data_IF_903640240375
#
_entry.id   IF_903640240375
#
_cell.length_a   1.000
_cell.length_b   1.000
_cell.length_c   1.000
_cell.angle_alpha   90.00
_cell.angle_beta   90.00
_cell.angle_gamma   90.00
#
_symmetry.space_group_name_H-M   'P 1'
#
loop_
_entity.id
_entity.type
_entity.pdbx_description
1 polymer ?
#
# COMPACT_ATOMS: atom_id res chain seq x y z
N UNK A 1 28.84 1.45 22.50
CA UNK A 1 28.19 1.10 21.29
C UNK A 1 26.43 0.60 21.88
N UNK A 2 25.30 1.45 21.54
CA UNK A 2 24.10 1.23 21.38
C UNK A 2 23.51 0.63 20.30
N UNK A 3 23.09 -0.46 20.93
CA UNK A 3 22.28 -1.71 20.31
C UNK A 3 21.32 -0.82 19.47
N UNK A 4 21.09 -0.39 18.03
CA UNK A 4 20.32 0.10 17.29
C UNK A 4 19.01 -0.98 17.14
N UNK A 5 18.75 -1.49 17.59
CA UNK A 5 17.46 -2.61 17.15
C UNK A 5 16.27 -1.90 17.31
N UNK A 6 16.27 -0.75 16.32
CA UNK A 6 15.25 -0.20 15.79
C UNK A 6 14.80 -0.79 13.79
N UNK A 7 14.53 -1.90 14.13
CA UNK A 7 13.94 -2.47 13.12
C UNK A 7 12.24 -2.17 12.47
N UNK A 8 11.92 -1.43 13.32
CA UNK A 8 10.73 -0.95 13.49
C UNK A 8 9.94 0.40 12.14
N UNK A 9 9.30 -0.32 11.04
CA UNK A 9 9.57 0.49 9.99
C UNK A 9 7.92 0.54 9.92
N UNK A 10 7.31 1.67 9.80
CA UNK A 10 6.00 2.14 9.49
C UNK A 10 5.51 2.39 8.38
N UNK A 11 4.68 1.35 7.81
CA UNK A 11 4.43 2.21 6.21
C UNK A 11 2.94 2.38 6.35
N UNK A 12 2.68 3.96 6.01
CA UNK A 12 1.67 4.89 6.01
C UNK A 12 0.84 4.64 4.29
N UNK A 13 -0.07 3.88 4.02
CA UNK A 13 -0.88 4.06 3.01
C UNK A 13 -2.27 4.28 2.81
N UNK A 14 -2.56 5.01 1.38
CA UNK A 14 -3.70 5.80 0.92
C UNK A 14 -4.56 5.01 0.23
N UNK A 15 -5.26 4.27 1.05
CA UNK A 15 -6.23 3.39 0.42
C UNK A 15 -7.56 3.52 0.81
N UNK A 16 -8.76 3.74 -0.11
CA UNK A 16 -9.83 4.38 0.19
C UNK A 16 -11.09 3.37 0.04
N UNK A 17 -11.82 3.17 1.10
CA UNK A 17 -13.33 1.83 0.98
C UNK A 17 -12.55 0.52 1.22
N UNK A 18 -11.00 -0.08 2.03
CA UNK A 18 -10.68 -1.03 2.44
C UNK A 18 -10.84 -0.84 4.10
N UNK A 19 -11.37 -2.06 4.29
CA UNK A 19 -11.20 -2.37 5.72
C UNK A 19 -10.00 -2.62 6.52
N UNK A 20 -10.21 -2.28 7.40
CA UNK A 20 -9.02 -2.33 8.30
C UNK A 20 -9.09 -3.90 8.70
N UNK A 21 -7.74 -4.34 8.88
CA UNK A 21 -7.22 -5.66 9.14
C UNK A 21 -6.28 -5.76 10.71
N UNK A 22 -6.20 -6.50 11.42
CA UNK A 22 -5.33 -6.77 12.32
C UNK A 22 -4.09 -6.60 11.70
N UNK A 23 -3.79 -6.52 10.89
CA UNK A 23 -2.26 -5.86 10.31
C UNK A 23 -2.14 -4.62 9.72
N UNK A 24 -3.25 -4.59 8.81
CA UNK A 24 -3.66 -2.96 8.15
C UNK A 24 -4.69 -2.52 9.23
N UNK A 25 -4.00 -1.53 10.13
CA UNK A 25 -4.15 -0.83 11.29
C UNK A 25 -4.76 0.66 10.43
N UNK A 26 -5.70 1.00 11.01
CA UNK A 26 -6.14 2.64 11.01
C UNK A 26 -5.10 3.42 10.54
N UNK A 27 -4.94 4.23 10.01
CA UNK A 27 -3.80 5.51 9.53
C UNK A 27 -4.17 6.51 10.80
N UNK A 28 -5.21 7.22 11.50
CA UNK A 28 -5.52 7.81 12.19
C UNK A 28 -4.42 8.90 12.66
N UNK A 29 -4.07 9.20 13.93
CA UNK A 29 -3.42 10.28 14.53
C UNK A 29 -1.95 10.54 14.38
N UNK A 30 -1.85 9.38 13.21
CA UNK A 30 -0.34 9.18 12.37
C UNK A 30 0.37 10.40 11.73
N UNK A 31 -0.40 10.57 10.33
CA UNK A 31 -0.50 11.21 9.50
C UNK A 31 -1.74 11.88 8.35
N UNK A 32 -2.18 13.01 8.91
CA UNK A 32 -3.24 13.06 8.47
C UNK A 32 -3.81 12.99 6.98
N UNK A 33 -2.93 12.46 6.23
CA UNK A 33 -3.16 12.28 5.01
C UNK A 33 -2.89 10.55 4.49
N UNK A 34 -2.61 9.89 5.14
CA UNK A 34 -2.58 8.64 5.53
C UNK A 34 -4.18 7.83 6.07
N UNK A 35 -4.78 6.74 5.30
CA UNK A 35 -5.94 6.09 5.76
C UNK A 35 -5.54 4.87 6.27
N UNK A 36 -4.34 4.19 6.26
CA UNK A 36 -4.30 3.29 7.07
C UNK A 36 -2.64 3.13 7.23
N UNK A 37 -2.56 2.01 8.08
CA UNK A 37 -0.88 1.67 8.42
C UNK A 37 -0.77 0.32 8.83
N UNK A 38 0.68 0.06 7.86
CA UNK A 38 0.94 -1.41 8.40
C UNK A 38 2.50 -1.40 9.29
N UNK A 39 2.45 -1.90 10.39
CA UNK A 39 3.68 -1.98 11.05
C UNK A 39 4.59 -3.23 10.79
N UNK A 40 6.00 -2.86 10.38
CA UNK A 40 6.99 -4.21 10.04
C UNK A 40 8.19 -3.58 10.95
N UNK A 41 8.31 -5.42 11.75
CA UNK A 41 9.31 -5.27 13.11
C UNK A 41 10.28 -6.16 12.33
N UNK A 42 10.01 -7.05 11.42
CA UNK A 42 10.97 -7.98 10.89
C UNK A 42 11.20 -7.66 9.04
N UNK A 43 11.55 -8.77 8.71
CA UNK A 43 11.90 -8.80 7.15
C UNK A 43 11.05 -9.70 6.59
N UNK A 44 10.84 -10.82 7.24
CA UNK A 44 9.49 -11.63 7.11
C UNK A 44 8.42 -11.43 6.77
N UNK A 45 7.95 -9.76 7.44
CA UNK A 45 6.74 -9.33 7.71
C UNK A 45 6.61 -8.31 6.50
N UNK A 46 7.88 -8.56 4.99
CA UNK A 46 7.52 -7.80 3.78
C UNK A 46 7.21 -9.05 3.18
N UNK A 47 5.93 -9.08 2.56
CA UNK A 47 5.17 -10.54 2.11
C UNK A 47 4.14 -10.06 1.13
N UNK A 48 3.85 -10.96 0.08
CA UNK A 48 2.65 -10.66 -1.18
C UNK A 48 2.16 -9.54 -0.81
N UNK A 49 0.99 -10.43 0.16
CA UNK A 49 0.21 -9.29 0.82
C UNK A 49 0.12 -7.50 1.04
N UNK A 50 1.55 -7.34 1.95
CA UNK A 50 1.75 -6.17 1.82
C UNK A 50 2.28 -5.36 0.41
N UNK A 51 2.91 -5.78 -0.40
CA UNK A 51 3.06 -5.38 -1.78
C UNK A 51 2.17 -4.88 -2.49
N UNK A 52 0.99 -6.37 -2.47
CA UNK A 52 -0.34 -5.64 -2.88
C UNK A 52 -1.65 -4.43 -2.44
N UNK A 53 -1.01 -4.17 -1.24
CA UNK A 53 -1.41 -3.01 -0.63
C UNK A 53 -0.80 -2.26 -0.97
N UNK A 54 0.99 -1.88 -1.46
CA UNK A 54 1.62 -1.07 -1.66
C UNK A 54 0.92 -0.30 -3.34
N UNK A 55 0.43 -1.46 -4.48
CA UNK A 55 0.39 -1.34 -5.13
C UNK A 55 -1.13 -0.58 -5.63
N UNK A 56 -1.72 -0.89 -4.66
CA UNK A 56 -3.42 -0.32 -4.45
C UNK A 56 -3.03 0.89 -4.06
N UNK A 57 -2.69 1.44 -3.32
CA UNK A 57 -2.10 2.54 -2.94
C UNK A 57 -1.66 3.62 -4.12
N UNK A 58 -0.67 2.92 -4.42
CA UNK A 58 0.08 3.52 -5.84
C UNK A 58 -0.96 3.60 -6.87
N UNK A 59 -1.54 2.80 -6.96
CA UNK A 59 -3.24 2.83 -8.36
C UNK A 59 -3.92 4.07 -7.52
N UNK A 60 -4.62 3.82 -6.21
CA UNK A 60 -5.63 4.85 -5.89
C UNK A 60 -4.86 6.33 -5.81
N UNK A 61 -3.38 6.52 -5.74
CA UNK A 61 -2.74 7.84 -5.58
C UNK A 61 -2.75 8.33 -7.38
N UNK A 62 -3.60 8.25 -8.44
CA UNK A 62 -3.79 8.28 -9.60
C UNK A 62 -2.39 7.80 -10.81
N UNK A 63 -1.33 7.51 -10.09
CA UNK A 63 -0.21 6.74 -11.13
C UNK A 63 -0.47 6.10 -11.92
N UNK A 64 -1.11 5.01 -11.87
CA UNK A 64 -1.72 4.39 -12.88
C UNK A 64 -2.58 4.49 -13.99
N UNK A 65 -2.71 5.88 -14.09
CA UNK A 65 -4.11 6.40 -14.68
C UNK A 65 -4.44 6.04 -16.45
N UNK A 66 -3.53 6.40 -17.12
CA UNK A 66 -3.34 5.31 -18.70
C UNK A 66 -2.63 4.72 -18.96
N UNK A 67 -2.81 3.40 -19.42
CA UNK A 67 -2.37 2.59 -20.36
C UNK A 67 -2.94 1.55 -20.11
N UNK A 68 -3.37 0.59 -19.54
CA UNK A 68 -4.00 -0.65 -20.03
C UNK A 68 -5.20 -0.62 -20.45
N UNK A 69 -6.52 0.36 -20.13
CA UNK A 69 -7.36 0.76 -20.71
C UNK A 69 -7.46 1.23 -22.68
N UNK A 70 -6.12 1.33 -22.58
CA UNK A 70 -6.00 1.83 -24.50
C UNK A 70 -5.41 0.58 -25.26
N UNK A 71 -4.76 -0.66 -24.32
CA UNK A 71 -4.41 -1.99 -25.00
C UNK A 71 -5.57 -2.70 -24.98
N UNK A 72 -6.51 -2.62 -24.50
CA UNK A 72 -7.99 -3.54 -24.99
C UNK A 72 -8.49 -2.92 -25.85
N UNK A 73 -9.37 -1.56 -26.40
CA UNK A 73 -9.57 -0.68 -27.07
C UNK A 73 -9.23 -1.31 -28.74
N UNK A 74 -8.35 -1.73 -28.50
CA UNK A 74 -7.91 -2.30 -30.17
C UNK A 74 -7.56 -4.13 -30.56
N UNK A 75 -8.49 -4.52 -29.16
CA UNK A 75 -8.81 -6.34 -29.75
C UNK A 75 -10.09 -6.50 -29.80
N UNK A 76 -11.01 -5.34 -29.94
CA UNK A 76 -12.21 -5.85 -30.85
C UNK A 76 -12.04 -5.66 -32.15
N UNK A 77 -12.23 -6.93 -33.00
CA UNK A 77 -12.75 -7.22 -34.13
C UNK A 77 -13.51 -6.64 -34.67
N UNK A 78 -13.63 -5.56 -35.44
CA UNK A 78 -14.38 -5.59 -37.42
C UNK A 78 -13.53 -4.40 -37.95
#
# INVERSE_FOLDING_TARGET
>A
MQPFTNTRMDIGLIIKGKDTTERLEEGGKWNGMCTHRVRVTEKGEINPELVEWLKEAYESAGYAHTTIHLLYSSMEVV
#
